data_IF_751976915191
#
_entry.id   IF_751976915191
#
_cell.length_a   1.000
_cell.length_b   1.000
_cell.length_c   1.000
_cell.angle_alpha   90.00
_cell.angle_beta   90.00
_cell.angle_gamma   90.00
#
_symmetry.space_group_name_H-M   'P 1'
#
loop_
_entity.id
_entity.type
_entity.pdbx_description
1 polymer ?
#
# COMPACT_ATOMS: atom_id res chain seq x y z
N UNK A 1 9.29 7.83 -10.63
CA UNK A 1 8.65 9.07 -11.79
C UNK A 1 7.43 9.00 -12.00
N UNK A 2 7.06 10.03 -12.18
CA UNK A 2 5.83 10.36 -13.11
C UNK A 2 5.71 11.75 -13.93
N UNK A 3 6.10 11.35 -15.31
CA UNK A 3 5.97 12.04 -16.17
C UNK A 3 7.33 12.45 -16.20
N UNK A 4 7.75 13.96 -16.13
CA UNK A 4 9.13 14.15 -15.96
C UNK A 4 9.61 14.67 -14.52
N UNK A 5 8.94 14.17 -13.97
CA UNK A 5 8.77 14.19 -12.57
C UNK A 5 9.68 13.54 -11.74
N UNK A 6 10.35 13.44 -10.81
CA UNK A 6 11.04 12.28 -9.73
C UNK A 6 10.25 13.03 -8.24
N UNK A 7 9.84 11.86 -7.79
CA UNK A 7 9.03 12.05 -6.22
C UNK A 7 9.83 11.76 -5.19
N UNK A 8 9.93 12.37 -3.76
CA UNK A 8 10.19 11.72 -2.88
C UNK A 8 9.75 12.14 -1.67
N UNK A 9 10.40 11.56 -0.62
CA UNK A 9 9.73 12.04 1.07
C UNK A 9 11.24 12.67 1.69
N UNK A 10 10.40 13.86 1.82
CA UNK A 10 11.58 14.56 3.52
C UNK A 10 10.95 14.61 4.83
N UNK A 11 11.15 14.55 6.21
CA UNK A 11 10.08 14.70 6.61
C UNK A 11 8.51 14.57 6.79
N UNK A 12 8.78 13.35 6.62
CA UNK A 12 7.03 12.95 5.93
C UNK A 12 6.17 14.11 4.91
N UNK A 13 7.25 14.95 4.27
CA UNK A 13 6.31 15.75 3.56
C UNK A 13 7.35 15.25 1.58
N UNK A 14 5.96 15.82 1.03
CA UNK A 14 6.22 15.21 -0.63
C UNK A 14 6.93 16.38 -1.48
N UNK A 15 7.55 15.63 -2.30
CA UNK A 15 8.37 17.19 -2.96
C UNK A 15 8.19 16.14 -4.44
N UNK A 16 8.54 17.22 -5.14
CA UNK A 16 8.94 16.24 -6.68
C UNK A 16 9.98 17.51 -7.06
N UNK A 17 10.62 17.26 -7.86
CA UNK A 17 11.93 17.63 -8.67
C UNK A 17 11.44 17.23 -10.36
N UNK A 18 11.37 18.62 -11.32
CA UNK A 18 11.42 18.57 -12.56
C UNK A 18 12.95 18.32 -13.15
N UNK A 19 12.74 16.99 -14.16
CA UNK A 19 13.91 16.84 -14.46
C UNK A 19 14.90 17.56 -15.75
N UNK A 20 14.14 18.30 -16.20
CA UNK A 20 14.94 19.10 -16.82
C UNK A 20 14.96 20.66 -16.79
N UNK A 21 14.39 21.24 -16.10
CA UNK A 21 14.76 22.21 -15.02
C UNK A 21 15.27 22.81 -14.13
N UNK A 22 15.27 21.05 -13.00
CA UNK A 22 15.74 21.23 -11.83
C UNK A 22 14.99 21.86 -10.65
N UNK A 23 13.77 22.59 -11.14
CA UNK A 23 12.83 22.90 -10.25
C UNK A 23 11.95 22.23 -9.23
N UNK A 24 11.74 22.58 -7.78
CA UNK A 24 11.36 22.10 -6.61
C UNK A 24 10.03 22.11 -6.04
N UNK A 25 9.15 21.19 -6.34
CA UNK A 25 7.37 21.97 -5.94
C UNK A 25 7.31 20.36 -4.58
N UNK A 26 6.62 21.42 -3.69
CA UNK A 26 5.98 21.21 -2.43
C UNK A 26 4.75 20.85 -2.84
N UNK A 27 4.32 19.64 -1.68
CA UNK A 27 3.11 19.17 -1.96
C UNK A 27 2.35 18.99 -0.55
N UNK A 28 1.23 19.46 -0.68
CA UNK A 28 0.59 19.84 1.49
C UNK A 28 -1.09 20.14 0.75
N UNK A 29 -1.43 20.29 1.83
CA UNK A 29 -2.95 19.98 2.05
C UNK A 29 -3.29 21.54 1.40
N UNK A 30 -3.10 22.51 1.01
CA UNK A 30 -3.34 23.92 0.63
C UNK A 30 -2.92 23.68 -0.95
N UNK A 31 -2.31 22.60 -1.51
CA UNK A 31 -2.33 22.20 -2.71
C UNK A 31 -2.76 20.59 -3.40
N UNK A 32 -3.46 19.97 -2.21
CA UNK A 32 -4.86 19.23 -2.70
C UNK A 32 -4.12 18.22 -1.74
N UNK A 33 -3.40 17.64 -1.07
CA UNK A 33 -3.28 16.31 -0.27
C UNK A 33 -4.51 16.41 0.99
N UNK A 34 -4.51 15.11 0.91
CA UNK A 34 -5.90 15.18 2.12
C UNK A 34 -5.20 15.29 3.21
N UNK A 35 -4.07 15.22 3.93
CA UNK A 35 -3.34 15.45 4.81
C UNK A 35 -1.52 15.76 4.66
N UNK A 36 -0.97 16.12 6.14
CA UNK A 36 0.18 16.78 6.46
C UNK A 36 1.54 15.76 6.98
N UNK A 37 0.76 14.26 6.79
CA UNK A 37 1.76 13.61 7.61
C UNK A 37 1.88 12.47 6.81
N UNK A 38 2.37 12.04 5.55
CA UNK A 38 2.77 11.41 5.28
C UNK A 38 3.24 10.05 5.49
N UNK A 39 2.95 9.07 5.53
CA UNK A 39 3.54 7.66 5.69
C UNK A 39 4.21 6.81 4.28
N UNK A 40 3.61 6.77 3.59
CA UNK A 40 4.33 6.70 2.28
C UNK A 40 3.89 6.71 1.11
N UNK A 41 4.95 6.52 -0.24
CA UNK A 41 4.39 6.71 -1.75
C UNK A 41 4.78 5.46 -2.58
N UNK A 42 3.91 4.89 -3.35
CA UNK A 42 4.27 4.03 -3.96
C UNK A 42 3.80 4.35 -5.25
N UNK A 43 4.49 4.24 -6.63
CA UNK A 43 4.13 4.70 -7.93
C UNK A 43 3.60 3.02 -8.99
N UNK A 44 2.64 3.19 -9.56
CA UNK A 44 1.93 2.37 -10.59
C UNK A 44 2.01 3.07 -11.80
N UNK A 45 3.47 2.16 -12.32
CA UNK A 45 3.59 2.49 -13.89
C UNK A 45 2.81 2.39 -14.96
N UNK A 46 2.20 1.74 -15.01
CA UNK A 46 1.10 0.80 -15.49
C UNK A 46 -0.12 2.20 -16.02
N UNK A 47 -0.77 2.57 -14.45
CA UNK A 47 -1.60 3.59 -14.76
C UNK A 47 -0.69 4.97 -14.63
N UNK A 48 0.50 5.38 -14.57
CA UNK A 48 1.02 6.69 -14.45
C UNK A 48 0.47 7.26 -12.81
N UNK A 49 -0.01 6.73 -12.03
CA UNK A 49 -0.60 6.63 -10.59
C UNK A 49 0.51 6.72 -9.64
N UNK A 50 0.62 7.44 -8.57
CA UNK A 50 0.89 7.44 -7.12
C UNK A 50 -0.40 7.36 -6.00
N UNK A 51 0.02 6.45 -5.16
CA UNK A 51 -0.66 6.26 -4.06
C UNK A 51 0.16 7.12 -2.82
N UNK A 52 -0.40 7.81 -2.18
CA UNK A 52 -0.01 8.54 -0.84
C UNK A 52 -0.77 7.78 0.03
N UNK A 53 0.01 7.39 1.09
CA UNK A 53 -0.64 6.70 2.58
C UNK A 53 -0.07 8.21 3.71
N UNK A 54 -1.46 7.80 4.42
CA UNK A 54 -1.14 8.67 5.85
C UNK A 54 -1.95 7.35 6.96
N UNK A 55 -1.09 7.88 8.07
CA UNK A 55 -1.23 7.02 9.38
C UNK A 55 -2.68 7.01 9.80
N UNK A 56 -3.24 8.07 9.41
CA UNK A 56 -4.34 7.91 9.69
C UNK A 56 -5.88 6.83 8.99
N UNK A 57 -5.00 6.20 8.26
CA UNK A 57 -5.89 5.26 6.88
C UNK A 57 -7.06 5.85 5.92
N UNK A 58 -6.62 7.49 5.87
CA UNK A 58 -6.59 8.21 4.64
C UNK A 58 -5.63 7.73 3.49
N UNK A 59 -5.89 7.94 2.13
CA UNK A 59 -5.09 7.67 0.97
C UNK A 59 -5.59 8.60 -0.04
N UNK A 60 -4.55 9.15 -0.73
CA UNK A 60 -4.55 10.15 -1.95
C UNK A 60 -4.23 9.25 -2.77
N UNK A 61 -4.90 8.54 -4.11
CA UNK A 61 -4.43 9.00 -5.45
C UNK A 61 -3.45 10.05 -6.19
N UNK A 62 -2.95 10.01 -6.58
CA UNK A 62 -2.26 11.06 -7.61
C UNK A 62 -2.12 10.66 -8.97
N UNK A 63 -2.87 11.59 -10.13
CA UNK A 63 -2.59 11.34 -11.39
C UNK A 63 -0.97 11.49 -12.28
N UNK A 64 -0.88 11.68 -13.25
CA UNK A 64 0.48 12.56 -13.90
C UNK A 64 -0.20 14.00 -14.38
N UNK A 65 -0.76 14.17 -14.33
CA UNK A 65 -1.72 15.84 -14.59
C UNK A 65 -1.49 16.50 -12.78
N UNK A 66 -1.36 15.46 -11.66
CA UNK A 66 -1.49 16.21 -10.49
C UNK A 66 -2.39 16.22 -9.92
N UNK A 67 -3.74 15.68 -10.30
CA UNK A 67 -5.30 15.88 -9.94
C UNK A 67 -5.13 14.92 -8.55
N UNK A 68 -5.49 15.04 -7.24
CA UNK A 68 -5.65 14.32 -6.16
C UNK A 68 -6.83 13.48 -6.17
N UNK A 69 -7.15 12.27 -5.71
CA UNK A 69 -8.28 11.14 -5.59
C UNK A 69 -8.39 10.69 -4.07
N UNK A 70 -8.96 11.32 -3.25
CA UNK A 70 -8.90 10.77 -1.91
C UNK A 70 -10.22 10.01 -1.83
N UNK A 71 -9.21 8.54 -1.08
CA UNK A 71 -9.95 7.34 -0.33
C UNK A 71 -10.09 7.37 0.75
N UNK A 72 -11.54 7.82 1.32
CA UNK A 72 -11.42 7.99 2.99
C UNK A 72 -12.22 6.80 4.36
N UNK A 73 -12.10 5.97 3.62
CA UNK A 73 -13.33 4.62 3.82
C UNK A 73 -12.58 3.91 5.16
N UNK A 74 -11.14 3.97 4.93
CA UNK A 74 -10.88 3.12 6.15
C UNK A 74 -10.25 4.05 7.01
N UNK A 75 -9.83 5.22 6.65
CA UNK A 75 -10.04 6.45 8.02
C UNK A 75 -11.26 6.33 8.70
N UNK A 76 -12.75 6.43 7.84
CA UNK A 76 -13.98 6.43 8.87
C UNK A 76 -14.33 5.71 9.10
N UNK A 77 -13.40 4.42 9.15
CA UNK A 77 -14.12 3.19 9.76
C UNK A 77 -13.59 3.21 11.42
N UNK A 78 -14.33 2.76 12.13
CA UNK A 78 -14.15 2.23 13.48
C UNK A 78 -13.53 1.01 13.51
N UNK A 79 -12.34 0.88 14.02
CA UNK A 79 -11.32 0.39 14.67
C UNK A 79 -10.57 0.03 15.80
N UNK A 80 -10.49 -0.12 16.45
CA UNK A 80 -9.61 -0.63 17.52
C UNK A 80 -8.09 -0.67 16.94
N UNK A 81 -7.51 -1.27 15.94
CA UNK A 81 -5.94 -1.25 15.42
C UNK A 81 -5.32 -0.15 14.98
N UNK A 82 -4.25 0.18 14.93
CA UNK A 82 -3.51 1.28 13.71
C UNK A 82 -3.93 0.62 12.54
N UNK A 83 -4.39 2.26 11.72
CA UNK A 83 -4.47 2.20 10.46
C UNK A 83 -3.27 2.39 9.48
N UNK A 84 -2.38 2.31 9.79
CA UNK A 84 -0.85 2.23 9.81
C UNK A 84 -0.61 1.82 8.26
N UNK A 85 0.05 1.73 7.26
CA UNK A 85 0.78 1.38 5.92
C UNK A 85 1.58 0.38 6.84
N UNK A 86 2.22 -0.72 6.63
CA UNK A 86 3.21 -1.41 6.89
C UNK A 86 4.78 -1.53 5.61
N UNK A 87 4.18 -1.54 4.80
CA UNK A 87 4.54 -2.00 2.83
C UNK A 87 3.55 -1.65 2.37
N UNK A 88 4.33 -1.69 1.10
CA UNK A 88 3.20 -1.60 -0.20
C UNK A 88 3.82 -2.25 -1.50
N UNK A 89 2.69 -3.28 -2.00
CA UNK A 89 3.53 -3.99 -3.20
C UNK A 89 2.44 -3.80 -4.45
N UNK A 90 2.82 -3.17 -5.14
CA UNK A 90 2.00 -2.56 -7.27
C UNK A 90 2.12 -4.02 -7.17
N UNK A 91 0.40 -4.00 -7.73
CA UNK A 91 0.61 -5.33 -8.81
C UNK A 91 -0.61 -4.70 -9.85
N UNK A 92 -0.21 -4.80 -11.10
CA UNK A 92 -0.96 -4.61 -12.47
C UNK A 92 -1.37 -3.16 -11.81
N UNK A 93 -3.62 -2.89 -11.58
CA UNK A 93 -3.66 -1.68 -11.31
C UNK A 93 -4.40 -1.53 -10.17
N UNK A 94 -3.72 -2.36 -8.96
CA UNK A 94 -3.98 -2.87 -7.22
C UNK A 94 -2.75 -2.15 -6.89
N UNK A 95 -2.66 -1.25 -5.23
CA UNK A 95 -2.19 -1.28 -4.62
C UNK A 95 -2.35 -2.64 -3.69
N UNK A 96 -1.50 -3.64 -3.17
CA UNK A 96 -1.49 -4.16 -2.11
C UNK A 96 -1.08 -3.69 -1.07
N UNK A 97 -1.76 -3.90 0.41
CA UNK A 97 -0.92 -2.84 1.50
C UNK A 97 -0.94 -3.66 2.39
N UNK A 98 0.37 -4.19 3.22
CA UNK A 98 0.74 -4.64 4.51
C UNK A 98 -0.30 -3.91 5.24
N UNK A 99 -0.91 -4.77 6.31
CA UNK A 99 -1.57 -4.05 7.46
C UNK A 99 -1.51 -4.31 8.47
N UNK A 100 -1.22 -4.02 9.83
CA UNK A 100 -1.47 -4.45 11.14
C UNK A 100 -2.84 -5.59 11.10
N UNK A 101 -3.65 -5.46 10.83
CA UNK A 101 -5.13 -6.40 10.35
C UNK A 101 -5.11 -7.78 9.46
N UNK A 102 -4.27 -7.33 8.50
CA UNK A 102 -4.23 -8.35 7.55
C UNK A 102 -3.50 -7.67 6.06
N UNK A 103 -4.00 -7.75 5.05
CA UNK A 103 -3.90 -7.26 3.69
C UNK A 103 -5.17 -6.31 3.14
N UNK A 104 -4.35 -4.87 2.56
CA UNK A 104 -5.67 -4.53 1.88
C UNK A 104 -5.43 -4.02 0.44
N UNK A 105 -6.23 -3.99 -0.35
CA UNK A 105 -6.02 -3.80 -1.85
C UNK A 105 -6.88 -2.68 -1.76
N UNK A 106 -6.17 -1.97 -2.61
CA UNK A 106 -6.70 -0.65 -3.30
C UNK A 106 -6.25 -0.84 -4.92
N UNK A 107 -8.10 -0.56 -5.22
CA UNK A 107 -8.04 -0.04 -6.92
C UNK A 107 -7.24 1.10 -7.46
N UNK A 108 -6.00 1.32 -7.90
CA UNK A 108 -5.72 2.38 -8.05
C UNK A 108 -6.07 3.27 -9.49
N UNK A 109 -7.41 2.12 -10.64
CA UNK A 109 -7.95 2.84 -11.52
C UNK A 109 -9.07 3.07 -11.08
N UNK A 110 -10.21 2.80 -10.07
CA UNK A 110 -11.84 2.78 -9.58
C UNK A 110 -11.52 4.09 -8.44
N UNK A 111 -10.25 4.19 -7.68
CA UNK A 111 -9.94 4.65 -6.63
C UNK A 111 -11.05 4.33 -5.55
N UNK A 112 -10.74 3.18 -4.82
CA UNK A 112 -11.25 2.57 -3.86
C UNK A 112 -10.51 1.66 -3.41
N UNK A 113 -11.32 1.40 -2.54
CA UNK A 113 -10.79 -0.43 -1.33
C UNK A 113 -11.73 -1.58 -2.51
N UNK A 114 -10.35 -2.02 -2.92
CA UNK A 114 -11.24 -3.03 -3.73
C UNK A 114 -11.49 -4.61 -2.59
N UNK A 115 -10.70 -4.73 -2.38
CA UNK A 115 -10.81 -5.96 -0.51
C UNK A 115 -10.09 -5.87 0.20
N UNK A 116 -10.41 -6.62 1.28
CA UNK A 116 -9.58 -6.86 3.06
C UNK A 116 -9.54 -8.38 2.43
N UNK A 117 -8.40 -8.74 3.12
CA UNK A 117 -7.62 -10.15 3.21
C UNK A 117 -7.53 -10.14 4.99
N UNK A 118 -8.38 -10.76 5.87
CA UNK A 118 -7.96 -11.56 6.69
C UNK A 118 -6.99 -12.88 6.90
N UNK A 119 -6.04 -12.54 6.44
CA UNK A 119 -5.32 -14.38 6.45
C UNK A 119 -4.53 -14.60 7.52
N UNK A 120 -4.86 -14.94 9.25
CA UNK A 120 -4.57 -15.39 10.08
C UNK A 120 -5.33 -16.75 10.27
N UNK A 121 -5.53 -17.64 11.07
CA UNK A 121 -5.85 -18.57 11.34
C UNK A 121 -7.50 -18.38 11.32
N UNK A 122 -8.77 -19.03 10.81
CA UNK A 122 -9.71 -19.25 10.92
C UNK A 122 -10.56 -17.66 10.56
N UNK A 123 -9.64 -16.99 10.08
CA UNK A 123 -9.49 -15.78 9.15
C UNK A 123 -9.60 -14.38 10.40
N UNK A 124 -8.24 -14.38 11.21
CA UNK A 124 -8.54 -13.92 12.13
C UNK A 124 -7.39 -12.76 11.62
N UNK A 125 -7.41 -11.83 12.21
CA UNK A 125 -6.50 -10.61 12.02
C UNK A 125 -4.58 -10.98 12.30
N UNK A 126 -4.13 -10.79 11.66
CA UNK A 126 -2.99 -10.73 11.90
C UNK A 126 -1.73 -9.49 11.09
N UNK A 127 -0.86 -8.84 12.07
CA UNK A 127 -0.01 -8.00 11.26
C UNK A 127 0.53 -8.32 10.28
N UNK A 128 0.92 -7.93 9.31
CA UNK A 128 1.67 -8.39 7.62
C UNK A 128 2.63 -6.96 8.04
N UNK A 129 3.77 -7.74 7.96
CA UNK A 129 4.92 -6.72 8.07
C UNK A 129 5.95 -6.04 6.78
N UNK A 130 5.58 -7.36 5.38
CA UNK A 130 6.24 -6.94 4.28
C UNK A 130 5.05 -7.62 3.31
N UNK A 131 5.21 -7.36 2.00
CA UNK A 131 4.16 -7.41 0.76
C UNK A 131 5.06 -7.66 -0.55
N UNK A 132 4.73 -8.75 -0.85
CA UNK A 132 4.75 -9.09 -2.38
C UNK A 132 4.31 -10.15 -3.24
N UNK A 133 4.28 -9.55 -4.44
CA UNK A 133 3.27 -10.45 -5.13
C UNK A 133 4.01 -10.66 -6.86
N UNK A 134 3.91 -11.70 -7.02
CA UNK A 134 4.73 -12.46 -8.51
C UNK A 134 3.38 -12.00 -9.66
N UNK A 135 3.26 -12.46 -10.76
CA UNK A 135 2.11 -12.30 -11.76
C UNK A 135 0.93 -13.54 -11.06
N UNK A 136 1.28 -14.76 -10.66
CA UNK A 136 0.75 -15.84 -10.01
C UNK A 136 0.04 -15.80 -8.45
N UNK A 137 1.25 -14.80 -7.42
CA UNK A 137 1.32 -15.59 -6.18
C UNK A 137 1.29 -14.57 -5.64
N UNK A 138 0.87 -14.42 -4.79
CA UNK A 138 1.18 -13.34 -3.38
C UNK A 138 1.50 -13.99 -1.97
N UNK A 139 2.36 -12.83 -1.55
CA UNK A 139 3.26 -13.20 -0.64
C UNK A 139 3.07 -12.20 0.82
N UNK A 140 2.71 -12.38 2.23
CA UNK A 140 2.92 -11.44 2.71
C UNK A 140 3.12 -12.15 4.34
N UNK A 141 4.71 -11.48 4.23
CA UNK A 141 5.66 -12.11 5.53
C UNK A 141 5.10 -11.07 7.22
N UNK A 142 4.86 -12.29 8.47
CA UNK A 142 4.56 -11.70 9.46
C UNK A 142 5.68 -12.15 10.20
N UNK A 143 6.25 -11.77 11.90
CA UNK A 143 6.92 -12.16 12.79
C UNK A 143 7.56 -13.52 12.87
N UNK A 144 6.10 -14.87 12.71
CA UNK A 144 6.20 -15.85 12.56
C UNK A 144 6.46 -16.53 11.53
N UNK A 145 5.56 -16.23 10.21
CA UNK A 145 5.61 -16.87 9.27
C UNK A 145 5.58 -16.20 7.79
N UNK A 146 5.48 -16.81 6.86
CA UNK A 146 5.36 -15.87 5.33
C UNK A 146 3.96 -16.83 5.30
N UNK A 147 2.28 -15.63 4.83
CA UNK A 147 1.34 -16.14 4.31
C UNK A 147 1.80 -16.09 2.65
N UNK A 148 1.15 -17.27 2.02
CA UNK A 148 1.01 -16.73 0.18
C UNK A 148 -0.35 -17.78 -0.14
N UNK A 149 -0.52 -17.27 -1.13
CA UNK A 149 -1.83 -17.60 -2.11
C UNK A 149 -1.96 -17.21 -2.93
N UNK A 150 -2.46 -18.74 -4.17
CA UNK A 150 -2.40 -18.41 -5.34
C UNK A 150 -3.66 -16.97 -6.02
N UNK A 151 -3.22 -16.01 -6.70
CA UNK A 151 -4.23 -15.11 -7.29
C UNK A 151 -4.70 -15.09 -7.71
N UNK A 152 -5.05 -16.42 -8.39
CA UNK A 152 -6.03 -16.86 -8.81
C UNK A 152 -7.38 -17.76 -8.44
N UNK A 153 -7.34 -18.02 -7.18
CA UNK A 153 -8.55 -18.90 -5.88
C UNK A 153 -9.09 -17.32 -5.58
N UNK A 154 -10.04 -17.94 -5.11
CA UNK A 154 -10.87 -16.92 -4.06
C UNK A 154 -9.95 -16.85 -2.30
N UNK A 155 -8.98 -15.86 -2.71
CA UNK A 155 -8.14 -15.04 -1.56
C UNK A 155 -8.66 -14.27 -0.40
N UNK A 156 -10.07 -14.12 -0.82
CA UNK A 156 -10.99 -13.72 0.52
C UNK A 156 -10.89 -14.44 1.78
N UNK A 157 -11.08 -16.03 0.72
CA UNK A 157 -11.22 -17.11 2.35
C UNK A 157 -9.87 -17.27 2.67
N UNK A 158 -10.02 -17.41 4.14
CA UNK A 158 -8.39 -17.74 4.26
C UNK A 158 -7.90 -19.31 4.23
N UNK A 159 -8.68 -19.80 4.08
CA UNK A 159 -7.95 -21.50 3.60
C UNK A 159 -7.62 -21.51 2.28
N UNK A 160 -7.34 -20.48 1.59
CA UNK A 160 -6.58 -20.40 0.16
C UNK A 160 -5.03 -20.30 0.82
N UNK A 161 -4.89 -19.57 1.72
CA UNK A 161 -3.31 -18.95 2.39
C UNK A 161 -2.85 -19.97 3.03
N UNK A 162 -1.88 -20.61 2.33
CA UNK A 162 -0.91 -21.43 2.95
C UNK A 162 0.50 -20.65 3.76
N UNK A 163 1.08 -21.61 4.71
CA UNK A 163 1.93 -21.03 5.48
C UNK A 163 3.07 -21.53 4.73
N UNK A 164 4.54 -20.60 4.76
CA UNK A 164 5.61 -20.89 5.29
C UNK A 164 6.53 -20.72 6.27
N UNK A 165 6.89 -21.60 7.12
CA UNK A 165 7.75 -21.51 8.04
C UNK A 165 9.04 -20.92 7.69
N UNK A 166 9.77 -19.72 8.51
CA UNK A 166 11.50 -19.51 8.27
C UNK A 166 12.37 -20.87 8.40
N UNK A 167 13.10 -20.92 8.21
CA UNK A 167 14.10 -21.66 8.03
C UNK A 167 14.83 -21.33 9.24
N UNK A 168 14.77 -21.78 10.54
CA UNK A 168 15.38 -21.56 11.32
C UNK A 168 16.64 -21.96 11.47
N UNK A 169 17.52 -21.29 10.09
CA UNK A 169 19.12 -21.27 10.20
C UNK A 169 19.58 -20.29 11.65
N UNK A 170 19.70 -21.01 12.36
CA UNK A 170 20.80 -20.72 13.75
C UNK A 170 21.33 -19.88 13.07
N UNK A 171 21.38 -18.65 13.45
CA UNK A 171 22.86 -17.82 13.52
C UNK A 171 23.47 -18.25 14.44
N UNK A 172 24.88 -18.68 14.26
CA UNK A 172 25.39 -19.18 15.18
C UNK A 172 26.93 -17.96 15.23
#
# INVERSE_FOLDING_TARGET
SMGEKVYGLSSNSLFSVDKNTGEIEYYTKLNGLSSSVIDHIAYNDQLDRMLITYRSGMFDVMDAEGVVYTISDLYLKSMSGSKQVNDICMHKNNAILAMNFGILVVDMKKVEIADTYYIGNNGAEVTVKYITATDNTIYAATDECIYCANLKSNITDYSYWKTLTYPIGGIN
#
